data_IF_305237942983
#
_entry.id   IF_305237942983
#
_cell.length_a   1.000
_cell.length_b   1.000
_cell.length_c   1.000
_cell.angle_alpha   90.00
_cell.angle_beta   90.00
_cell.angle_gamma   90.00
#
_symmetry.space_group_name_H-M   'P 1'
#
loop_
_entity.id
_entity.type
_entity.pdbx_description
1 polymer ?
#
# COMPACT_ATOMS: atom_id res chain seq x y z
N UNK A 1 5.34 10.97 12.91
CA UNK A 1 5.56 10.30 11.57
C UNK A 1 6.17 11.15 10.14
N UNK A 2 7.35 11.11 9.71
CA UNK A 2 7.96 12.13 8.78
C UNK A 2 8.24 11.39 7.70
N UNK A 3 7.91 12.07 6.11
CA UNK A 3 8.52 11.37 5.60
C UNK A 3 9.64 12.04 5.15
N UNK A 4 10.89 11.17 4.91
CA UNK A 4 12.08 11.47 5.02
C UNK A 4 13.09 11.23 3.29
N UNK A 5 13.85 11.91 2.82
CA UNK A 5 14.73 11.42 1.57
C UNK A 5 16.21 11.54 1.81
N UNK A 6 16.34 10.25 1.66
CA UNK A 6 18.07 10.32 1.81
C UNK A 6 18.74 10.20 0.69
N UNK A 7 19.89 10.29 0.69
CA UNK A 7 21.18 9.41 -0.56
C UNK A 7 21.42 8.32 0.06
N UNK A 8 21.65 6.84 -0.95
CA UNK A 8 22.44 5.93 -0.74
C UNK A 8 23.49 6.25 -0.16
N UNK A 9 24.69 7.16 0.26
CA UNK A 9 25.76 7.14 0.61
C UNK A 9 25.16 7.65 1.45
N UNK A 10 24.73 8.84 2.27
CA UNK A 10 24.48 9.12 3.64
C UNK A 10 23.38 8.34 4.28
N UNK A 11 22.40 7.28 3.80
CA UNK A 11 21.66 5.94 4.23
C UNK A 11 22.87 5.21 4.96
N UNK A 12 24.16 4.86 4.00
CA UNK A 12 24.96 3.77 4.98
C UNK A 12 25.81 4.37 5.93
N UNK A 13 26.05 5.65 5.98
CA UNK A 13 27.10 6.47 6.69
C UNK A 13 25.73 6.47 8.08
N UNK A 14 24.89 6.82 7.92
CA UNK A 14 23.81 7.24 9.03
C UNK A 14 22.76 5.95 9.57
N UNK A 15 23.15 4.67 9.19
CA UNK A 15 22.05 4.02 9.05
C UNK A 15 21.24 3.43 10.64
N UNK A 16 22.40 3.25 11.36
CA UNK A 16 22.19 2.97 13.12
C UNK A 16 21.64 4.62 13.30
N UNK A 17 21.43 5.88 12.99
CA UNK A 17 20.58 6.40 13.26
C UNK A 17 19.06 6.46 12.67
N UNK A 18 18.99 5.94 11.16
CA UNK A 18 17.87 5.63 10.41
C UNK A 18 17.16 4.94 11.16
N UNK A 19 17.91 3.61 11.46
CA UNK A 19 16.95 2.66 11.99
C UNK A 19 16.08 3.23 13.27
N UNK A 20 16.58 3.60 14.28
CA UNK A 20 16.59 4.31 15.45
C UNK A 20 15.57 5.37 15.17
N UNK A 21 15.35 6.20 14.22
CA UNK A 21 14.35 7.05 13.88
C UNK A 21 12.98 6.52 13.61
N UNK A 22 13.22 5.18 12.79
CA UNK A 22 12.31 4.40 12.28
C UNK A 22 11.56 3.77 12.95
N UNK A 23 12.22 3.04 13.99
CA UNK A 23 11.90 2.03 14.85
C UNK A 23 11.15 2.79 15.91
N UNK A 24 11.59 3.94 16.82
CA UNK A 24 10.95 4.27 17.88
C UNK A 24 10.02 5.73 17.11
N UNK A 25 10.44 6.20 16.65
CA UNK A 25 9.79 7.60 16.04
C UNK A 25 8.72 7.52 15.33
N UNK A 26 8.51 6.34 14.39
CA UNK A 26 7.70 5.57 13.42
C UNK A 26 7.93 6.86 12.26
N UNK A 27 9.10 7.18 11.62
CA UNK A 27 9.76 8.04 10.76
C UNK A 27 9.59 6.95 9.32
N UNK A 28 9.91 7.45 8.25
CA UNK A 28 9.93 6.52 7.14
C UNK A 28 10.89 7.94 6.10
N UNK A 29 11.50 6.53 5.75
CA UNK A 29 13.07 7.23 4.40
C UNK A 29 12.57 6.32 3.16
N UNK A 30 12.82 7.52 2.25
CA UNK A 30 13.09 7.29 1.14
C UNK A 30 14.32 7.16 0.65
N UNK A 31 15.09 5.82 0.67
CA UNK A 31 16.94 6.71 -0.34
C UNK A 31 16.70 5.88 -1.61
N UNK A 32 17.45 7.22 -2.11
CA UNK A 32 17.81 7.79 -3.48
C UNK A 32 19.17 7.25 -4.28
N UNK A 33 19.09 7.62 -5.13
CA UNK A 33 20.61 7.49 -5.71
C UNK A 33 20.25 8.31 -6.84
N UNK A 34 21.16 9.63 -7.02
CA UNK A 34 21.21 10.87 -8.05
C UNK A 34 19.67 11.28 -8.32
N UNK A 35 18.99 11.69 -7.08
CA UNK A 35 17.35 11.57 -7.19
C UNK A 35 16.90 10.48 -7.62
N UNK A 36 16.90 9.64 -8.02
CA UNK A 36 15.81 8.51 -8.52
C UNK A 36 16.01 7.47 -7.20
N UNK A 37 14.22 7.71 -6.03
CA UNK A 37 13.80 6.69 -5.32
C UNK A 37 14.04 5.03 -5.72
N UNK A 38 15.02 4.41 -4.41
CA UNK A 38 15.32 3.34 -4.92
C UNK A 38 14.78 2.18 -3.78
N UNK A 39 14.58 2.37 -2.88
CA UNK A 39 13.77 1.86 -1.36
C UNK A 39 13.89 2.49 -0.55
N UNK A 40 12.60 1.97 0.14
CA UNK A 40 11.70 2.72 1.46
C UNK A 40 12.38 1.82 2.59
N UNK A 41 13.12 2.66 3.56
CA UNK A 41 12.90 2.24 5.10
C UNK A 41 11.96 2.37 5.86
N UNK A 42 10.86 1.27 6.43
CA UNK A 42 9.82 1.66 7.44
C UNK A 42 9.60 0.46 8.27
N UNK A 43 9.28 1.32 9.60
CA UNK A 43 9.01 -0.03 10.50
C UNK A 43 8.51 -1.07 10.24
N UNK A 44 8.83 -2.36 11.40
CA UNK A 44 8.37 -3.85 10.61
C UNK A 44 6.72 -3.72 11.12
N UNK A 45 6.18 -2.90 11.92
CA UNK A 45 4.96 -2.66 12.57
C UNK A 45 3.96 -2.24 11.11
N UNK A 46 4.77 -1.27 10.83
CA UNK A 46 3.95 -0.55 9.36
C UNK A 46 3.88 -1.53 8.15
N UNK A 47 5.29 -2.26 7.70
CA UNK A 47 5.25 -3.35 7.06
C UNK A 47 4.12 -4.61 6.78
N UNK A 48 4.18 -4.93 8.38
CA UNK A 48 3.08 -6.44 8.44
C UNK A 48 1.64 -5.54 8.57
N UNK A 49 1.50 -4.12 9.14
CA UNK A 49 -0.05 -3.27 8.62
C UNK A 49 -0.17 -3.57 6.85
N UNK A 50 0.67 -3.11 6.43
CA UNK A 50 0.91 -2.91 4.94
C UNK A 50 0.40 -4.41 4.10
N UNK A 51 1.59 -5.64 4.70
CA UNK A 51 1.08 -6.90 4.19
C UNK A 51 -0.17 -7.53 4.10
N UNK A 52 -0.91 -7.26 5.56
CA UNK A 52 -2.13 -7.86 6.04
C UNK A 52 -3.48 -6.89 5.28
N UNK A 53 -2.72 -5.65 5.17
CA UNK A 53 -4.34 -4.96 4.39
C UNK A 53 -3.75 -5.71 3.04
N UNK A 54 -2.90 -5.70 2.52
CA UNK A 54 -2.54 -6.74 0.94
C UNK A 54 -3.28 -8.08 1.25
N UNK A 55 -2.76 -8.54 2.05
CA UNK A 55 -3.56 -10.20 2.45
C UNK A 55 -5.22 -10.21 2.00
N UNK A 56 -5.61 -9.34 3.51
CA UNK A 56 -6.80 -8.66 3.08
C UNK A 56 -8.29 -8.81 2.03
N UNK A 57 -6.92 -7.06 1.14
CA UNK A 57 -7.61 -7.35 -0.72
C UNK A 57 -7.70 -8.54 -1.13
N UNK A 58 -7.15 -8.91 -1.34
CA UNK A 58 -6.82 -9.81 -2.18
C UNK A 58 -7.33 -11.28 -2.06
N UNK A 59 -7.82 -11.55 -0.52
CA UNK A 59 -8.45 -12.83 0.04
C UNK A 59 -10.13 -12.61 -0.25
N UNK A 60 -10.34 -10.62 -0.13
CA UNK A 60 -11.63 -10.37 -0.29
C UNK A 60 -12.02 -9.96 -1.90
N UNK A 61 -10.89 -9.95 -2.75
CA UNK A 61 -11.39 -10.11 -3.94
C UNK A 61 -11.19 -11.55 -5.04
N UNK A 62 -10.65 -12.50 -4.21
CA UNK A 62 -10.64 -13.51 -4.70
C UNK A 62 -11.95 -13.98 -4.34
N UNK A 63 -13.00 -14.29 -3.09
CA UNK A 63 -14.69 -14.25 -2.92
C UNK A 63 -14.96 -13.54 -3.74
N UNK A 64 -14.89 -12.34 -4.03
CA UNK A 64 -16.06 -11.76 -4.93
C UNK A 64 -15.88 -12.16 -6.36
N UNK A 65 -14.70 -12.43 -6.84
CA UNK A 65 -14.44 -13.46 -7.84
C UNK A 65 -15.13 -14.57 -8.17
N UNK A 66 -15.30 -15.45 -6.93
CA UNK A 66 -15.44 -16.68 -6.95
C UNK A 66 -17.12 -16.98 -7.24
N UNK A 67 -17.49 -15.73 -6.78
CA UNK A 67 -18.90 -15.61 -6.38
C UNK A 67 -19.98 -15.54 -7.27
N UNK A 68 -19.46 -14.94 -8.36
CA UNK A 68 -19.53 -14.63 -10.10
C UNK A 68 -18.74 -15.34 -11.15
N UNK A 69 -18.09 -16.93 -10.47
CA UNK A 69 -17.74 -17.19 -11.41
C UNK A 69 -18.70 -18.44 -12.28
N UNK A 70 -19.00 -18.07 -13.40
CA UNK A 70 -20.13 -19.08 -14.61
C UNK A 70 -21.01 -17.54 -14.35
N UNK A 71 -21.23 -16.36 -13.88
CA UNK A 71 -22.19 -15.11 -14.69
C UNK A 71 -21.48 -14.84 -16.01
N UNK A 72 -22.78 -15.01 -16.95
CA UNK A 72 -22.56 -14.08 -18.06
C UNK A 72 -22.12 -12.66 -18.06
N UNK A 73 -21.32 -12.70 -19.15
CA UNK A 73 -20.50 -11.43 -19.18
C UNK A 73 -21.30 -10.27 -19.59
N UNK A 74 -22.76 -10.25 -20.18
CA UNK A 74 -23.31 -9.10 -19.89
C UNK A 74 -23.94 -8.41 -18.85
N UNK A 75 -24.44 -10.00 -18.27
CA UNK A 75 -24.78 -9.33 -16.30
C UNK A 75 -23.79 -8.79 -15.73
N UNK A 76 -22.50 -9.17 -15.67
CA UNK A 76 -21.66 -9.13 -15.32
C UNK A 76 -20.84 -7.69 -15.14
N UNK A 77 -21.10 -6.83 -16.60
CA UNK A 77 -21.43 -5.78 -16.38
C UNK A 77 -21.95 -4.95 -16.02
N UNK A 78 -23.23 -5.19 -16.03
CA UNK A 78 -24.57 -4.21 -15.78
C UNK A 78 -24.25 -4.18 -13.59
N UNK A 79 -24.15 -5.52 -13.30
CA UNK A 79 -23.28 -5.09 -11.88
C UNK A 79 -22.35 -4.68 -11.43
N UNK A 80 -21.11 -4.55 -12.30
CA UNK A 80 -20.36 -3.85 -12.40
C UNK A 80 -20.01 -2.35 -12.31
N UNK A 81 -21.22 -1.90 -13.40
CA UNK A 81 -21.62 -0.30 -13.26
C UNK A 81 -22.69 -0.32 -12.09
N UNK A 82 -23.47 -0.68 -11.63
CA UNK A 82 -24.50 -0.70 -10.42
C UNK A 82 -23.27 -0.40 -9.12
N UNK A 83 -22.55 -1.19 -9.21
CA UNK A 83 -21.39 -1.29 -7.56
C UNK A 83 -20.49 0.15 -7.90
N UNK A 84 -20.04 0.32 -9.22
CA UNK A 84 -19.40 1.60 -9.41
C UNK A 84 -20.08 2.88 -9.07
N UNK A 85 -21.11 3.15 -9.30
CA UNK A 85 -22.37 4.23 -8.93
C UNK A 85 -22.33 4.20 -7.77
N UNK A 86 -22.84 3.07 -6.91
CA UNK A 86 -22.89 3.33 -5.89
C UNK A 86 -22.17 3.52 -4.92
N UNK A 87 -20.94 3.41 -5.23
CA UNK A 87 -19.79 3.21 -4.72
C UNK A 87 -19.49 5.07 -4.20
N UNK A 88 -19.12 5.75 -5.96
CA UNK A 88 -19.24 7.18 -6.12
C UNK A 88 -20.06 7.44 -5.26
N UNK A 89 -21.19 7.64 -5.21
CA UNK A 89 -22.50 8.41 -4.08
C UNK A 89 -21.87 8.08 -2.71
N UNK A 90 -21.06 7.01 -2.24
CA UNK A 90 -20.84 6.87 -0.87
C UNK A 90 -19.93 7.44 -0.23
N UNK A 91 -18.87 7.41 -1.54
CA UNK A 91 -17.87 8.55 -0.96
C UNK A 91 -17.98 9.93 -1.32
N UNK A 92 -19.42 10.53 -1.83
CA UNK A 92 -19.85 12.02 -1.87
C UNK A 92 -20.65 12.40 -0.42
N UNK A 93 -20.77 11.45 0.29
CA UNK A 93 -21.69 11.70 1.76
C UNK A 93 -20.63 11.51 3.01
#
# INVERSE_FOLDING_TARGET
MSLKVVTALKARQKFGTIMNAVSFKNDQYIVERKGIPMVAIISIKKFKQMDKARQRFFSNMSKISDSFAGEDLEKLDDILEEATQAAKQAERR
#
